data_IF_799300161104
#
_entry.id   IF_799300161104
#
_cell.length_a   1.000
_cell.length_b   1.000
_cell.length_c   1.000
_cell.angle_alpha   90.00
_cell.angle_beta   90.00
_cell.angle_gamma   90.00
#
_symmetry.space_group_name_H-M   'P 1'
#
loop_
_entity.id
_entity.type
_entity.pdbx_description
1 polymer ?
#
# COMPACT_ATOMS: atom_id res chain seq x y z
N UNK A 1 10.11 13.39 12.58
CA UNK A 1 10.20 11.80 12.38
C UNK A 1 9.61 12.00 11.02
N UNK A 2 10.53 11.50 9.79
CA UNK A 2 10.02 11.80 8.70
C UNK A 2 9.36 10.48 8.05
N UNK A 3 7.95 10.69 8.09
CA UNK A 3 6.79 9.91 7.42
C UNK A 3 7.36 9.32 6.11
N UNK A 4 8.04 10.39 5.34
CA UNK A 4 8.62 9.97 3.48
C UNK A 4 9.30 8.12 3.92
N UNK A 5 9.84 8.42 5.01
CA UNK A 5 10.69 6.91 4.77
C UNK A 5 10.05 5.68 5.86
N UNK A 6 9.10 5.80 6.66
CA UNK A 6 8.34 4.92 7.49
C UNK A 6 7.94 3.65 6.95
N UNK A 7 7.35 3.78 5.39
CA UNK A 7 6.42 3.15 4.69
C UNK A 7 7.54 1.66 4.34
N UNK A 8 8.94 2.41 3.74
CA UNK A 8 10.40 1.44 3.38
C UNK A 8 10.54 0.37 4.54
N UNK A 9 10.61 1.30 5.80
CA UNK A 9 10.95 0.50 6.97
C UNK A 9 9.91 -0.69 7.70
N UNK A 10 8.68 -0.78 7.45
CA UNK A 10 7.89 -1.65 7.81
C UNK A 10 8.22 -3.38 7.50
N UNK A 11 8.61 -4.37 8.09
CA UNK A 11 8.66 -5.09 7.48
C UNK A 11 7.19 -5.98 6.84
N UNK A 12 7.69 -6.66 6.04
CA UNK A 12 6.21 -7.05 5.32
C UNK A 12 6.39 -8.49 4.72
N UNK A 13 5.86 -9.31 4.86
CA UNK A 13 6.22 -11.06 4.44
C UNK A 13 5.28 -11.06 3.37
N UNK A 14 5.81 -12.37 2.42
CA UNK A 14 4.90 -12.61 1.06
C UNK A 14 3.90 -13.31 1.63
N UNK A 15 3.67 -13.25 2.94
CA UNK A 15 2.12 -14.20 3.44
C UNK A 15 1.31 -12.77 3.58
N UNK A 16 1.65 -11.85 3.69
CA UNK A 16 0.67 -10.64 4.03
C UNK A 16 0.92 -10.25 5.44
N UNK A 17 1.90 -10.52 6.10
CA UNK A 17 2.28 -9.99 7.40
C UNK A 17 2.91 -9.04 7.74
N UNK A 18 2.44 -7.92 7.71
CA UNK A 18 3.08 -6.68 8.03
C UNK A 18 3.15 -5.89 9.66
N UNK A 19 4.64 -5.71 9.83
CA UNK A 19 5.00 -5.61 11.22
C UNK A 19 5.94 -3.64 11.24
N UNK A 20 5.16 -2.76 12.20
CA UNK A 20 5.42 -1.65 12.75
C UNK A 20 6.46 -1.86 13.39
N UNK A 21 8.18 -1.51 12.79
CA UNK A 21 9.25 -1.55 14.20
C UNK A 21 9.15 -0.48 14.94
N UNK A 22 8.37 0.60 14.62
CA UNK A 22 8.32 2.34 15.63
C UNK A 22 6.98 2.33 16.68
N UNK A 23 5.98 1.42 16.27
CA UNK A 23 4.89 0.86 16.82
C UNK A 23 4.77 -0.19 17.83
N UNK A 24 5.26 -1.06 17.36
CA UNK A 24 5.02 -2.62 17.44
C UNK A 24 3.50 -2.98 17.08
N UNK A 25 3.00 -2.51 16.17
CA UNK A 25 1.56 -2.50 15.51
C UNK A 25 1.97 -4.06 14.30
N UNK A 26 0.70 -5.02 14.67
CA UNK A 26 1.04 -5.84 13.30
C UNK A 26 -0.44 -5.55 12.12
N UNK A 27 -0.14 -6.00 11.20
CA UNK A 27 -1.60 -5.97 10.46
C UNK A 27 -1.35 -7.28 9.64
N UNK A 28 -2.43 -6.96 8.78
CA UNK A 28 -2.36 -8.40 8.04
C UNK A 28 -3.15 -8.01 6.52
N UNK A 29 -2.26 -7.46 5.45
CA UNK A 29 -2.63 -7.38 4.36
C UNK A 29 -3.04 -8.53 3.39
N UNK A 30 -4.09 -8.37 2.49
CA UNK A 30 -4.54 -9.60 1.45
C UNK A 30 -3.58 -9.65 -0.02
N UNK A 31 -3.57 -10.10 -0.98
CA UNK A 31 -2.79 -10.27 -1.98
C UNK A 31 -2.66 -8.94 -3.19
N UNK A 32 -3.94 -7.74 -2.62
CA UNK A 32 -4.32 -6.62 -3.42
C UNK A 32 -3.26 -5.79 -2.75
N UNK A 33 -3.74 -5.55 -1.05
CA UNK A 33 -2.74 -4.87 -0.28
C UNK A 33 -1.03 -4.54 -0.59
N UNK A 34 -0.56 -6.46 -1.01
CA UNK A 34 0.89 -6.14 -0.82
C UNK A 34 0.94 -5.62 -2.36
N UNK A 35 0.59 -5.96 -3.23
CA UNK A 35 0.84 -5.12 -4.83
C UNK A 35 0.72 -3.77 -4.75
N UNK A 36 -0.25 -2.73 -3.55
CA UNK A 36 -0.09 -1.78 -3.00
C UNK A 36 0.73 -1.45 -2.53
N UNK A 37 1.46 -1.99 -1.59
CA UNK A 37 2.12 -1.68 -0.36
C UNK A 37 3.79 -1.87 -1.21
N UNK A 38 4.07 -2.69 -2.11
CA UNK A 38 5.15 -2.85 -3.03
C UNK A 38 5.42 -1.55 -4.00
N UNK A 39 4.58 -1.41 -4.67
CA UNK A 39 4.46 0.10 -5.40
C UNK A 39 4.72 0.99 -4.80
N UNK A 40 3.95 1.28 -3.82
CA UNK A 40 4.34 2.52 -2.92
C UNK A 40 5.88 2.65 -2.28
N UNK A 41 6.66 1.00 -2.05
CA UNK A 41 7.69 1.15 -1.68
C UNK A 41 8.62 1.22 -2.94
N UNK A 42 8.49 0.92 -3.45
CA UNK A 42 8.76 1.04 -5.16
C UNK A 42 9.36 2.16 -5.08
N UNK A 43 8.34 3.56 -4.99
CA UNK A 43 8.19 4.85 -5.50
C UNK A 43 7.12 4.47 -6.99
N UNK A 44 6.69 4.16 -7.18
CA UNK A 44 5.50 3.74 -8.31
C UNK A 44 4.52 5.36 -8.31
N UNK A 45 4.48 5.65 -9.56
CA UNK A 45 3.17 6.12 -9.86
C UNK A 45 2.12 5.62 -9.74
N UNK A 46 0.20 6.25 -9.50
CA UNK A 46 -1.04 5.89 -9.48
C UNK A 46 -1.09 4.63 -10.09
N UNK A 47 -0.74 5.39 -11.17
CA UNK A 47 -1.21 4.41 -12.82
C UNK A 47 -0.15 3.30 -13.10
N UNK A 48 0.68 3.51 -12.60
CA UNK A 48 1.65 1.93 -12.57
C UNK A 48 1.22 1.26 -11.38
N UNK A 49 0.53 1.51 -10.48
CA UNK A 49 0.06 0.65 -9.37
C UNK A 49 -1.21 0.08 -10.01
N UNK A 50 -1.88 0.51 -10.20
CA UNK A 50 -3.00 0.37 -11.20
C UNK A 50 -3.02 -0.67 -12.20
N UNK A 51 -1.94 -0.59 -13.30
CA UNK A 51 -1.59 -1.31 -14.32
C UNK A 51 -1.12 -2.84 -13.74
N UNK A 52 -0.08 -2.32 -12.46
CA UNK A 52 0.46 -3.98 -11.70
C UNK A 52 -0.80 -4.30 -11.30
N UNK A 53 -1.61 -4.08 -10.22
CA UNK A 53 -3.00 -4.69 -9.95
C UNK A 53 -3.61 -5.31 -10.85
N UNK A 54 -4.13 -4.61 -11.93
CA UNK A 54 -4.80 -5.51 -13.24
C UNK A 54 -3.89 -6.76 -13.51
N UNK A 55 -2.54 -6.21 -14.16
CA UNK A 55 -1.57 -7.62 -14.66
C UNK A 55 -2.13 -8.73 -13.68
N UNK A 56 -1.70 -8.19 -12.09
CA UNK A 56 -1.59 -9.32 -11.23
C UNK A 56 -2.96 -9.90 -11.25
N UNK A 57 -4.09 -9.69 -11.27
CA UNK A 57 -5.39 -10.28 -11.16
C UNK A 57 -6.73 -10.21 -12.37
N UNK A 58 -6.03 -10.30 -13.69
CA UNK A 58 -6.22 -10.19 -14.80
C UNK A 58 -7.52 -9.19 -14.95
N UNK A 59 -7.52 -8.53 -14.52
CA UNK A 59 -8.87 -7.05 -14.42
C UNK A 59 -8.84 -6.42 -16.29
N UNK A 60 -10.22 -6.22 -16.37
CA UNK A 60 -10.23 -5.22 -17.93
C UNK A 60 -10.96 -4.04 -17.54
N UNK A 61 -10.86 -3.21 -16.22
CA UNK A 61 -11.59 -2.16 -15.82
C UNK A 61 -10.79 -1.04 -14.45
N UNK A 62 -10.83 0.14 -14.63
CA UNK A 62 -9.98 0.43 -13.86
C UNK A 62 -10.85 1.59 -13.25
N UNK A 63 -12.08 1.09 -12.50
CA UNK A 63 -12.71 2.00 -12.05
C UNK A 63 -12.72 1.43 -10.51
N UNK A 64 -13.21 -0.02 -10.46
CA UNK A 64 -13.18 -0.63 -9.17
C UNK A 64 -11.61 -0.65 -8.72
N UNK A 65 -10.97 -0.49 -9.39
CA UNK A 65 -9.07 -0.96 -8.99
C UNK A 65 -8.80 0.31 -8.58
N UNK A 66 -9.19 1.34 -9.10
CA UNK A 66 -8.73 2.92 -8.60
C UNK A 66 -9.42 3.02 -6.93
N UNK A 67 -10.69 2.33 -7.08
CA UNK A 67 -11.65 3.07 -5.69
C UNK A 67 -10.77 1.78 -4.38
N UNK A 68 -10.53 0.79 -4.70
CA UNK A 68 -9.37 0.05 -3.97
C UNK A 68 -8.59 0.35 -3.52
N UNK A 69 -7.82 1.06 -4.48
CA UNK A 69 -6.43 1.52 -3.97
C UNK A 69 -6.69 3.15 -3.22
N UNK A 70 -7.81 3.59 -3.61
CA UNK A 70 -8.25 5.14 -2.58
C UNK A 70 -8.43 4.47 -1.38
N UNK A 71 -9.35 3.63 -0.91
CA UNK A 71 -9.60 2.98 0.18
C UNK A 71 -8.53 2.38 1.18
N UNK A 72 -7.14 2.02 -0.03
CA UNK A 72 -6.40 1.45 0.77
C UNK A 72 -5.45 2.23 1.38
N UNK A 73 -5.37 3.81 0.79
CA UNK A 73 -4.65 4.69 1.10
C UNK A 73 -5.11 5.42 2.64
N UNK A 74 -6.61 5.01 2.51
CA UNK A 74 -7.20 5.17 3.62
C UNK A 74 -6.86 5.13 4.81
N UNK A 75 -6.44 3.60 4.55
CA UNK A 75 -6.30 2.87 5.52
C UNK A 75 -4.95 3.06 6.02
N UNK A 76 -3.76 3.16 5.15
CA UNK A 76 -2.75 3.69 5.51
C UNK A 76 -2.28 5.01 6.19
N UNK A 77 -3.44 5.63 6.68
CA UNK A 77 -3.39 7.53 6.75
C UNK A 77 -3.80 7.24 8.14
N UNK A 78 -5.13 6.12 7.99
CA UNK A 78 -5.67 5.84 9.46
C UNK A 78 -4.55 5.63 10.57
N UNK A 79 -3.56 4.37 10.28
CA UNK A 79 -2.83 3.78 10.79
C UNK A 79 -1.89 4.76 10.93
N UNK A 80 -1.59 5.80 10.09
CA UNK A 80 -0.29 6.60 10.33
C UNK A 80 1.04 5.71 9.91
N UNK A 81 0.78 5.22 8.81
CA UNK A 81 2.05 4.54 8.30
C UNK A 81 2.22 5.45 6.94
N UNK A 82 1.61 5.86 6.58
CA UNK A 82 1.88 7.37 6.05
C UNK A 82 1.40 8.89 6.08
N UNK A 83 2.10 9.68 5.70
CA UNK A 83 1.30 10.78 6.03
C UNK A 83 -0.13 11.15 5.86
N UNK A 84 -0.91 11.79 6.60
CA UNK A 84 -2.47 12.19 6.71
C UNK A 84 -2.60 12.79 5.17
N UNK A 85 -1.65 13.81 4.74
CA UNK A 85 -1.84 14.67 3.47
C UNK A 85 -1.16 13.52 2.33
N UNK A 86 -0.32 12.56 2.52
CA UNK A 86 0.01 11.46 1.64
C UNK A 86 -0.89 11.62 -0.12
N UNK A 87 -0.38 11.70 -0.99
CA UNK A 87 -0.98 11.41 -2.02
C UNK A 87 -0.17 11.44 -3.46
N UNK A 88 -0.43 10.34 -3.90
CA UNK A 88 0.35 9.64 -5.19
C UNK A 88 0.82 11.03 -6.03
#
# INVERSE_FOLDING_TARGET
MDLEHKLRDLAVSESGFVFDPYTGATFSANDTGLVILEGLRAGLDRQAVVAKLQDTFDLRGDEDVQRDLDEFLELLRKHRLVPSDFRF
#
